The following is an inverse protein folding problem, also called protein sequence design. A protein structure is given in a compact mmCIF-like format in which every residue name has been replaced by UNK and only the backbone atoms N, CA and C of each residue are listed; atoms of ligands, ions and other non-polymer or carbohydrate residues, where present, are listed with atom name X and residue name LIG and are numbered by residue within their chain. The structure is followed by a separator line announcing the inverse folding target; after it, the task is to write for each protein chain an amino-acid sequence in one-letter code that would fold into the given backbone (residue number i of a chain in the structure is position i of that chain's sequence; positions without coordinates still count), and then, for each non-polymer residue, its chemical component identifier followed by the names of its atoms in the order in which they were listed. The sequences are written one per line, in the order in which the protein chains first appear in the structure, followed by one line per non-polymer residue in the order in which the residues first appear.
data_IF_122612392217
#
_entry.id   IF_122612392217
#
_cell.length_a   1.000
_cell.length_b   1.000
_cell.length_c   1.000
_cell.angle_alpha   90.00
_cell.angle_beta   90.00
_cell.angle_gamma   90.00
#
_symmetry.space_group_name_H-M   'P 1'
#
loop_
_entity.id
_entity.type
_entity.pdbx_description
1 polymer ?
#
# COMPACT_ATOMS: atom_id res chain seq x y z
N UNK A 1 29.67 20.51 8.09
CA UNK A 1 29.22 19.05 8.15
C UNK A 1 27.98 19.09 7.14
N UNK A 2 28.49 18.52 6.30
CA UNK A 2 26.66 18.31 5.23
C UNK A 2 26.72 16.77 5.28
N UNK A 3 25.65 16.21 5.85
CA UNK A 3 24.89 15.18 5.91
C UNK A 3 24.10 15.54 4.63
N UNK A 4 24.93 14.70 3.65
CA UNK A 4 24.33 14.47 2.17
C UNK A 4 23.19 13.50 2.34
N UNK A 5 21.64 13.94 2.17
CA UNK A 5 20.89 13.66 1.97
C UNK A 5 20.79 12.26 1.19
N UNK A 6 21.35 10.85 2.07
CA UNK A 6 20.62 9.56 1.72
C UNK A 6 18.85 9.49 0.58
N UNK A 7 19.36 9.57 -0.38
CA UNK A 7 18.53 9.85 -1.60
C UNK A 7 17.58 8.49 -1.25
N UNK A 8 15.91 8.61 -1.23
CA UNK A 8 14.89 7.96 -0.99
C UNK A 8 15.47 6.50 -2.15
N UNK A 9 16.09 5.16 -1.45
CA UNK A 9 16.47 4.31 -2.64
C UNK A 9 15.48 3.07 -2.97
N UNK A 10 14.83 3.54 -3.93
CA UNK A 10 13.91 2.50 -4.77
C UNK A 10 14.55 1.54 -4.56
N UNK A 11 13.86 0.52 -4.00
CA UNK A 11 14.23 -1.06 -4.51
C UNK A 11 12.92 -1.28 -5.03
N UNK A 12 12.92 -2.44 -6.31
CA UNK A 12 12.48 -3.09 -7.21
C UNK A 12 12.12 -4.47 -6.26
N UNK A 13 11.13 -4.99 -6.64
CA UNK A 13 10.77 -6.22 -5.48
C UNK A 13 9.91 -7.40 -6.10
N UNK A 14 10.40 -8.50 -6.31
CA UNK A 14 9.34 -9.27 -6.80
C UNK A 14 8.20 -9.84 -5.79
N UNK A 15 6.89 -9.45 -6.69
CA UNK A 15 5.59 -9.17 -5.90
C UNK A 15 4.31 -9.07 -6.36
N UNK A 16 3.50 -9.48 -5.92
CA UNK A 16 1.89 -9.44 -6.27
C UNK A 16 1.18 -8.48 -5.36
N UNK A 17 0.61 -7.26 -5.83
CA UNK A 17 -0.42 -6.47 -5.08
C UNK A 17 -1.70 -6.88 -5.49
N UNK A 18 -2.84 -7.39 -4.94
CA UNK A 18 -4.17 -7.54 -5.67
C UNK A 18 -5.07 -7.20 -4.80
N UNK A 19 -6.24 -6.52 -5.61
CA UNK A 19 -8.01 -6.57 -4.57
C UNK A 19 -8.77 -6.38 -5.21
N UNK A 20 -9.74 -6.33 -5.11
CA UNK A 20 -11.16 -5.67 -5.24
C UNK A 20 -11.71 -4.18 -4.61
N UNK A 21 -12.49 -3.31 -6.02
CA UNK A 21 -12.33 -1.87 -5.05
C UNK A 21 -14.32 -1.96 -5.34
N UNK A 22 -14.84 -1.63 -4.68
CA UNK A 22 -16.29 -1.69 -4.97
C UNK A 22 -16.79 -0.92 -6.24
N UNK A 23 -16.32 0.04 -6.41
CA UNK A 23 -16.43 1.05 -7.82
C UNK A 23 -16.16 0.04 -8.78
N UNK A 24 -14.99 -0.37 -8.76
CA UNK A 24 -14.27 -0.93 -10.40
C UNK A 24 -15.01 -2.27 -10.83
N UNK A 25 -14.92 -2.37 -11.89
CA UNK A 25 -16.03 -3.96 -12.25
C UNK A 25 -14.21 -5.01 -12.41
N UNK A 26 -12.89 -4.40 -12.80
CA UNK A 26 -11.91 -5.02 -12.60
C UNK A 26 -11.03 -5.47 -11.73
N UNK A 27 -10.81 -6.24 -10.95
CA UNK A 27 -9.69 -6.08 -9.91
C UNK A 27 -8.37 -5.58 -10.13
N UNK A 28 -7.74 -4.56 -8.89
CA UNK A 28 -7.08 -4.49 -9.24
C UNK A 28 -5.55 -5.67 -8.94
N UNK A 29 -4.84 -5.95 -9.80
CA UNK A 29 -3.42 -6.70 -10.21
C UNK A 29 -2.57 -6.04 -10.44
N UNK A 30 -1.32 -6.22 -9.04
CA UNK A 30 0.34 -5.62 -9.59
C UNK A 30 1.05 -6.41 -9.60
N UNK A 31 2.39 -6.99 -10.50
CA UNK A 31 2.97 -7.75 -10.24
C UNK A 31 4.12 -7.18 -10.37
N UNK A 32 4.30 -5.55 -10.58
CA UNK A 32 5.28 -4.71 -10.57
C UNK A 32 5.04 -3.75 -9.36
N UNK A 33 5.90 -4.21 -8.08
CA UNK A 33 5.98 -3.63 -6.66
C UNK A 33 7.50 -2.86 -6.27
N UNK A 34 7.17 -1.47 -6.01
CA UNK A 34 8.01 -0.54 -5.83
C UNK A 34 8.28 -0.98 -4.63
N UNK A 35 9.56 -0.71 -3.46
CA UNK A 35 10.03 -0.73 -2.32
C UNK A 35 10.89 0.52 -1.79
N UNK A 36 10.10 1.07 -1.15
CA UNK A 36 10.39 2.34 -0.69
C UNK A 36 11.25 2.47 0.41
N UNK A 37 12.49 2.60 1.02
CA UNK A 37 13.16 3.37 2.43
C UNK A 37 12.41 4.54 2.78
N UNK A 38 11.12 4.75 3.09
CA UNK A 38 10.47 6.13 2.97
C UNK A 38 10.68 7.30 3.77
N UNK A 39 11.10 6.54 4.95
CA UNK A 39 11.74 7.77 6.45
C UNK A 39 12.91 7.05 6.76
N UNK A 40 12.76 7.53 8.29
CA UNK A 40 13.55 6.77 9.28
C UNK A 40 12.93 5.60 10.20
N UNK A 41 11.16 5.64 9.84
CA UNK A 41 10.56 4.69 10.76
C UNK A 41 10.23 4.03 10.59
N UNK A 42 9.26 4.26 8.69
CA UNK A 42 8.69 3.61 7.65
C UNK A 42 9.55 3.11 6.31
N UNK A 43 8.77 1.73 5.83
CA UNK A 43 9.11 1.43 4.73
C UNK A 43 7.69 2.04 3.81
N UNK A 44 7.37 1.47 2.35
CA UNK A 44 6.46 2.27 1.77
C UNK A 44 6.66 0.96 0.58
N UNK A 45 5.47 0.74 0.28
CA UNK A 45 5.28 -0.28 -1.00
C UNK A 45 4.08 0.65 -2.33
N UNK A 46 4.57 0.66 -3.23
CA UNK A 46 3.87 1.63 -4.30
C UNK A 46 3.70 0.28 -5.29
N UNK A 47 2.17 0.07 -5.61
CA UNK A 47 1.93 -1.08 -6.85
C UNK A 47 1.20 0.01 -7.89
N UNK A 48 1.21 -0.13 -8.65
CA UNK A 48 0.27 0.26 -10.16
C UNK A 48 0.41 -0.81 -10.90
N UNK A 49 -1.59 -0.40 -11.25
CA UNK A 49 -1.94 -1.57 -11.78
C UNK A 49 -1.70 -1.45 -13.63
N UNK A 50 -1.28 -2.85 -13.97
CA UNK A 50 -0.71 -2.85 -15.50
C UNK A 50 -1.43 -2.73 -16.45
N UNK A 51 -3.12 -2.92 -16.02
CA UNK A 51 -3.92 -3.37 -16.81
C UNK A 51 -5.14 -2.81 -17.41
N UNK A 52 -5.19 -0.79 -16.12
CA UNK A 52 -6.26 -0.23 -16.63
C UNK A 52 -5.55 1.07 -16.65
N UNK A 53 -6.76 1.97 -16.84
CA UNK A 53 -6.24 3.26 -16.27
C UNK A 53 -5.87 3.96 -15.06
N UNK A 54 -4.51 4.85 -14.85
CA UNK A 54 -3.89 5.13 -13.86
C UNK A 54 -4.59 4.79 -12.31
N UNK A 55 -4.52 3.28 -11.70
CA UNK A 55 -4.75 2.96 -10.68
C UNK A 55 -3.12 2.58 -9.77
N UNK A 56 -3.47 2.83 -8.19
CA UNK A 56 -2.33 2.71 -7.58
C UNK A 56 -2.60 2.14 -6.06
N UNK A 57 -2.01 1.49 -5.38
CA UNK A 57 -2.23 0.89 -4.10
C UNK A 57 -0.71 1.12 -3.51
N UNK A 58 -1.59 1.70 -2.30
CA UNK A 58 0.12 2.63 -1.61
C UNK A 58 -0.70 1.87 -0.10
N UNK A 59 0.93 1.37 -0.15
CA UNK A 59 0.93 1.01 1.73
C UNK A 59 2.14 1.14 2.74
N UNK A 60 2.13 2.04 3.53
CA UNK A 60 3.23 2.46 4.28
C UNK A 60 3.25 1.54 6.09
N UNK A 61 4.63 1.02 6.09
CA UNK A 61 4.45 -0.13 7.51
C UNK A 61 5.70 0.67 7.97
N UNK A 62 5.67 0.69 9.64
CA UNK A 62 6.49 0.86 10.31
C UNK A 62 7.92 0.04 10.27
N UNK A 63 9.57 0.32 10.52
CA UNK A 63 10.15 -1.21 10.33
C UNK A 63 10.06 -1.72 11.34
N UNK A 64 9.91 -1.70 12.59
CA UNK A 64 9.37 -2.37 13.71
C UNK A 64 8.40 -2.86 13.59
N UNK A 65 7.50 -3.43 12.61
CA UNK A 65 6.58 -4.23 12.95
C UNK A 65 6.71 -5.40 13.00
N UNK A 66 5.82 -5.67 13.63
CA UNK A 66 6.18 -7.41 13.49
C UNK A 66 4.98 -8.23 13.15
N UNK A 67 4.86 -9.64 13.43
CA UNK A 67 4.04 -10.13 12.51
C UNK A 67 2.25 -10.38 13.26
N UNK A 68 1.28 -9.74 12.71
CA UNK A 68 0.17 -9.52 13.64
C UNK A 68 -1.34 -9.00 12.94
N UNK A 69 -2.30 -8.85 13.37
CA UNK A 69 -3.18 -7.81 13.36
C UNK A 69 -3.72 -6.66 13.48
N UNK A 70 -3.66 -5.23 12.24
CA UNK A 70 -3.63 -4.23 12.43
C UNK A 70 -4.91 -3.81 11.97
N UNK A 71 -5.39 -2.39 12.72
CA UNK A 71 -6.46 -1.69 12.38
C UNK A 71 -6.03 -0.82 11.47
N UNK A 72 -6.88 -0.49 10.12
CA UNK A 72 -6.34 0.68 9.91
C UNK A 72 -7.51 2.10 10.89
N UNK A 73 -7.02 3.15 10.94
CA UNK A 73 -7.63 3.93 11.47
C UNK A 73 -7.69 5.53 10.87
N UNK A 74 -8.60 6.30 10.63
CA UNK A 74 -8.32 7.34 10.40
C UNK A 74 -7.47 8.29 11.67
N UNK A 75 -6.59 9.07 10.99
CA UNK A 75 -6.04 10.33 11.79
C UNK A 75 -4.70 9.51 13.44
N UNK A 76 -4.37 8.22 12.81
CA UNK A 76 -3.40 7.78 14.00
C UNK A 76 -2.11 9.13 13.81
N UNK A 77 -1.79 9.61 15.14
CA UNK A 77 -0.41 10.41 15.14
C UNK A 77 0.83 9.90 14.69
N UNK A 78 0.70 8.43 14.65
CA UNK A 78 2.01 7.28 13.94
C UNK A 78 1.33 5.70 14.38
N UNK A 79 0.27 5.76 12.65
CA UNK A 79 -0.12 4.34 12.56
C UNK A 79 1.20 3.10 12.28
N UNK A 80 0.91 1.91 12.73
CA UNK A 80 1.74 0.68 12.39
C UNK A 80 1.73 0.74 11.12
N UNK A 81 0.82 0.77 10.38
CA UNK A 81 0.21 0.84 8.77
C UNK A 81 -0.91 1.82 8.46
N UNK A 82 -0.41 1.96 7.17
CA UNK A 82 -1.34 3.36 6.54
C UNK A 82 -1.52 2.77 5.02
N UNK A 83 -2.42 3.24 4.41
CA UNK A 83 -3.01 2.37 3.03
C UNK A 83 -3.53 3.58 2.66
N UNK A 84 -4.09 3.66 1.24
CA UNK A 84 -4.86 4.50 0.44
C UNK A 84 -5.08 3.75 -1.00
N UNK A 85 -5.56 4.01 -1.50
CA UNK A 85 -6.20 3.62 -3.30
C UNK A 85 -6.09 4.69 -4.17
N UNK A 86 -5.31 4.78 -5.33
CA UNK A 86 -5.56 5.88 -5.64
C UNK A 86 -6.06 5.84 -7.21
N UNK A 87 -7.08 6.49 -7.89
CA UNK A 87 -7.88 5.86 -9.16
C UNK A 87 -7.91 7.73 -9.79
N UNK A 88 -7.57 7.26 -11.29
CA UNK A 88 -7.15 8.44 -12.10
C UNK A 88 -8.72 8.04 -13.00
N UNK A 89 -9.66 9.12 -12.70
CA UNK A 89 -10.70 9.48 -13.80
C UNK A 89 -10.62 10.75 -14.32
N UNK A 90 -11.16 10.36 -15.85
CA UNK A 90 -11.41 11.94 -16.71
C UNK A 90 -10.53 12.91 -16.60
N UNK A 91 -9.17 12.89 -15.98
CA UNK A 91 -8.28 13.77 -16.05
C UNK A 91 -7.75 14.11 -14.33
N UNK A 92 -9.29 13.52 -13.41
CA UNK A 92 -9.02 13.64 -11.75
C UNK A 92 -8.03 12.55 -11.52
N UNK A 93 -7.85 12.60 -10.45
CA UNK A 93 -7.03 12.23 -9.42
C UNK A 93 -7.67 11.57 -8.53
N UNK A 94 -8.38 10.84 -7.64
CA UNK A 94 -8.55 10.51 -6.12
C UNK A 94 -8.19 9.62 -5.53
N UNK A 95 -8.00 10.13 -4.27
CA UNK A 95 -7.23 9.46 -2.85
C UNK A 95 -7.83 8.82 -2.02
N UNK A 96 -8.28 7.58 -2.14
CA UNK A 96 -9.20 6.85 -0.54
C UNK A 96 -8.29 6.50 0.02
N UNK A 97 -7.95 7.59 1.14
CA UNK A 97 -7.05 6.89 2.66
C UNK A 97 -8.36 5.52 3.40
N UNK A 98 -7.37 5.03 3.64
CA UNK A 98 -7.99 3.49 4.40
C UNK A 98 -8.23 4.68 5.73
N UNK A 99 -9.86 4.48 6.19
CA UNK A 99 -10.20 4.67 7.34
C UNK A 99 -10.37 3.81 8.48
N UNK A 100 -11.13 2.84 8.12
CA UNK A 100 -11.34 1.42 9.07
C UNK A 100 -11.11 0.47 7.95
N UNK A 101 -10.63 -0.79 8.96
CA UNK A 101 -10.43 -1.69 8.28
C UNK A 101 -9.03 -2.88 9.11
N UNK A 102 -8.51 -3.73 8.04
CA UNK A 102 -7.36 -4.52 8.63
C UNK A 102 -6.42 -4.57 8.00
N UNK A 103 -5.20 -5.10 8.20
CA UNK A 103 -4.09 -5.10 7.64
C UNK A 103 -3.50 -6.63 8.51
N UNK A 104 -3.64 -7.40 8.13
CA UNK A 104 -3.00 -8.97 8.49
C UNK A 104 -1.63 -8.74 8.10
N UNK A 105 -0.50 -8.79 8.89
CA UNK A 105 0.71 -9.07 8.76
C UNK A 105 0.96 -10.62 9.12
N UNK A 106 1.32 -11.64 7.78
CA UNK A 106 1.24 -13.06 8.68
C UNK A 106 3.09 -12.95 8.87
N UNK A 107 3.62 -12.92 7.72
CA UNK A 107 5.12 -12.66 7.73
C UNK A 107 5.77 -11.29 7.22
N UNK A 108 6.91 -10.67 7.90
CA UNK A 108 7.90 -9.73 7.73
C UNK A 108 9.21 -10.16 7.59
N UNK A 109 10.29 -10.09 6.94
CA UNK A 109 11.51 -9.59 6.66
C UNK A 109 12.16 -8.71 5.72
N UNK A 110 12.07 -7.88 6.17
CA UNK A 110 12.86 -6.26 5.37
C UNK A 110 14.47 -6.07 4.75
N UNK A 111 14.87 -7.19 5.17
CA UNK A 111 16.03 -7.37 5.01
C UNK A 111 16.32 -8.13 3.44
N UNK A 112 15.66 -9.14 3.96
CA UNK A 112 15.56 -10.27 2.54
C UNK A 112 14.05 -9.56 1.60
N UNK A 113 13.16 -8.56 1.77
CA UNK A 113 12.25 -7.73 1.35
C UNK A 113 10.92 -9.39 0.84
N UNK A 114 11.07 -9.75 2.36
CA UNK A 114 9.58 -11.07 2.17
C UNK A 114 8.54 -10.49 3.23
N UNK A 115 7.46 -10.13 2.24
CA UNK A 115 6.12 -9.85 3.19
C UNK A 115 4.61 -10.80 2.77
N UNK A 116 4.52 -11.48 3.46
CA UNK A 116 2.85 -11.65 3.04
C UNK A 116 1.99 -11.28 3.81
N UNK A 117 0.85 -10.19 3.28
CA UNK A 117 -0.26 -10.13 4.57
C UNK A 117 -1.31 -9.95 3.47
N UNK A 118 -2.66 -9.75 3.82
CA UNK A 118 -4.10 -9.41 3.63
C UNK A 118 -4.11 -8.20 4.37
N UNK A 119 -5.14 -7.58 3.30
CA UNK A 119 -5.62 -6.50 3.88
C UNK A 119 -7.37 -5.97 3.30
N UNK A 120 -7.69 -5.37 4.29
CA UNK A 120 -9.24 -4.81 3.21
C UNK A 120 -9.60 -3.47 4.28
N UNK A 121 -10.26 -2.26 3.42
CA UNK A 121 -10.22 -1.27 4.19
C UNK A 121 -12.01 -0.27 3.55
N UNK A 122 -12.06 0.32 4.50
CA UNK A 122 -13.13 1.24 3.76
C UNK A 122 -12.52 2.88 3.32
N UNK A 123 -13.16 3.76 2.55
CA UNK A 123 -12.93 5.10 2.86
C UNK A 123 -14.06 5.81 2.32
N UNK A 124 -14.11 7.09 2.95
CA UNK A 124 -15.73 7.78 2.89
C UNK A 124 -15.26 9.40 2.65
N UNK A 125 -13.85 9.34 2.59
CA UNK A 125 -13.33 11.00 2.68
C UNK A 125 -12.87 11.73 1.62
N UNK A 126 -13.71 11.20 0.40
CA UNK A 126 -13.30 11.87 -1.18
C UNK A 126 -15.46 12.97 -1.01
N UNK A 127 -15.16 14.32 -0.71
CA UNK A 127 -16.29 14.85 -1.44
C UNK A 127 -17.39 14.80 -1.33
N UNK A 128 -17.34 14.16 -2.86
CA UNK A 128 -18.43 14.03 -4.22
C UNK A 128 -18.85 12.80 -4.20
N UNK A 129 -17.77 11.55 -3.90
CA UNK A 129 -18.09 9.77 -4.09
C UNK A 129 -18.54 9.09 -2.90
N UNK A 130 -19.68 7.77 -3.85
CA UNK A 130 -19.91 6.72 -2.20
C UNK A 130 -18.75 5.96 -1.73
N UNK A 131 -18.91 5.89 -0.63
CA UNK A 131 -17.67 4.79 -0.18
C UNK A 131 -17.39 3.93 -0.66
N UNK A 132 -15.82 3.97 -0.88
CA UNK A 132 -14.79 2.98 -1.39
C UNK A 132 -15.06 1.87 -0.45
N UNK A 133 -14.86 1.13 -1.18
CA UNK A 133 -14.29 -0.67 -0.10
C UNK A 133 -13.18 -1.23 -1.04
N UNK A 134 -12.06 -1.49 -0.59
CA UNK A 134 -11.02 -2.40 -1.12
C UNK A 134 -11.32 -3.84 -0.31
N UNK A 135 -11.20 -5.40 -0.60
CA UNK A 135 -11.40 -6.62 0.17
C UNK A 135 -10.79 -6.98 -0.97
N UNK A 136 -10.58 -8.28 -0.46
CA UNK A 136 -10.03 -9.60 -0.62
C UNK A 136 -8.41 -9.03 -1.12
N UNK A 137 -7.77 -7.69 -0.20
CA UNK A 137 -5.93 -7.76 -0.62
C UNK A 137 -5.58 -8.63 -0.24
N UNK A 138 -4.25 -8.72 -0.99
CA UNK A 138 -3.53 -9.53 -0.88
C UNK A 138 -1.78 -8.84 -0.96
N UNK A 139 -1.09 -8.83 -0.48
CA UNK A 139 0.83 -7.77 -0.22
C UNK A 139 1.03 -9.48 -0.53
N UNK A 140 2.15 -9.58 -1.10
CA UNK A 140 2.97 -10.90 -1.25
C UNK A 140 4.23 -10.31 -1.67
N UNK A 141 5.14 -10.02 -1.32
CA UNK A 141 7.00 -9.84 -1.60
C UNK A 141 7.48 -11.10 -1.33
N UNK A 142 8.35 -11.43 -2.60
CA UNK A 142 9.17 -12.44 -2.23
C UNK A 142 10.85 -12.30 -2.62
N UNK A 143 11.12 -10.92 -2.43
CA UNK A 143 12.86 -10.69 -2.48
C UNK A 143 12.81 -9.42 -3.66
N UNK A 144 13.64 -9.33 -3.68
CA UNK A 144 14.31 -8.20 -4.79
C UNK A 144 14.28 -8.36 -5.86
N UNK A 145 13.95 -7.54 -7.19
CA UNK A 145 13.48 -7.87 -8.49
C UNK A 145 15.01 -8.23 -8.65
N UNK A 146 15.75 -8.87 -9.89
CA UNK A 146 17.00 -9.09 -10.55
C UNK A 146 17.22 -7.88 -11.51
#
# INVERSE_FOLDING_TARGET
MHTSKKGQKTIFAKGVVGCNVSFAATPFTSDSVNFYDASATDYSIVAYDGKANPRMVYIRMNKKITPGTYDFKINPENPEVFAYYYHAHENFGWYYHAEEGKFVLKSVDFEKLEIDATFAFTSTNTPDEQPMAVQNGVLTITGPSA
#
